data_IF_782715096089
#
_entry.id   IF_782715096089
#
_cell.length_a   1.000
_cell.length_b   1.000
_cell.length_c   1.000
_cell.angle_alpha   90.00
_cell.angle_beta   90.00
_cell.angle_gamma   90.00
#
_symmetry.space_group_name_H-M   'P 1'
#
loop_
_entity.id
_entity.type
_entity.pdbx_description
1 polymer ?
#
# COMPACT_ATOMS: atom_id res chain seq x y z
N UNK A 1 92.95 58.08 42.74
CA UNK A 1 91.84 59.28 41.78
C UNK A 1 91.32 58.74 40.77
N UNK A 2 92.22 57.84 39.74
CA UNK A 2 92.20 57.95 38.30
C UNK A 2 91.44 56.25 38.64
N UNK A 3 91.40 55.31 38.79
CA UNK A 3 90.92 54.08 39.60
C UNK A 3 89.40 54.08 39.75
N UNK A 4 89.20 55.24 40.44
CA UNK A 4 88.41 55.18 41.09
C UNK A 4 87.14 56.07 39.62
N UNK A 5 87.75 56.91 38.61
CA UNK A 5 87.27 57.16 37.48
C UNK A 5 86.86 55.86 36.55
N UNK A 6 87.93 54.77 36.39
CA UNK A 6 87.39 54.05 35.56
C UNK A 6 86.12 53.32 35.98
N UNK A 7 85.98 52.74 37.38
CA UNK A 7 85.56 52.46 38.18
C UNK A 7 84.08 52.45 37.61
N UNK A 8 83.90 53.95 37.73
CA UNK A 8 82.58 54.42 37.77
C UNK A 8 82.02 54.27 36.03
N UNK A 9 82.94 54.80 35.19
CA UNK A 9 82.85 54.74 33.91
C UNK A 9 82.57 53.15 33.75
N UNK A 10 82.90 52.43 33.54
CA UNK A 10 82.68 51.22 33.81
C UNK A 10 81.21 51.16 34.14
N UNK A 11 80.69 50.87 35.37
CA UNK A 11 79.27 50.94 35.71
C UNK A 11 78.51 52.29 34.98
N UNK A 12 78.52 53.25 34.95
CA UNK A 12 77.91 53.99 33.88
C UNK A 12 77.34 53.60 32.71
N UNK A 13 78.78 52.62 31.42
CA UNK A 13 78.87 51.85 30.63
C UNK A 13 77.52 50.86 30.47
N UNK A 14 77.68 49.74 31.63
CA UNK A 14 76.64 48.85 32.22
C UNK A 14 75.21 49.47 32.04
N UNK A 15 75.09 50.40 33.05
CA UNK A 15 73.98 51.04 33.00
C UNK A 15 73.32 51.54 31.76
N UNK A 16 73.96 52.49 30.92
CA UNK A 16 73.46 52.90 29.66
C UNK A 16 72.88 51.44 28.73
N UNK A 17 73.82 50.13 28.51
CA UNK A 17 73.26 49.44 28.47
C UNK A 17 71.93 48.25 28.57
N UNK A 18 71.91 48.68 30.08
CA UNK A 18 70.70 48.10 30.72
C UNK A 18 69.48 49.15 30.29
N UNK A 19 69.58 50.15 30.10
CA UNK A 19 68.63 51.11 29.79
C UNK A 19 68.54 50.67 28.11
N UNK A 20 69.63 50.45 27.13
CA UNK A 20 69.15 50.14 25.60
C UNK A 20 68.40 49.07 25.57
N UNK A 21 68.61 47.72 26.55
CA UNK A 21 67.66 46.46 26.18
C UNK A 21 66.49 47.19 26.54
N UNK A 22 65.81 48.00 27.86
CA UNK A 22 64.89 48.08 28.43
C UNK A 22 64.20 48.87 27.38
N UNK A 23 64.73 49.88 26.48
CA UNK A 23 63.94 50.56 25.52
C UNK A 23 63.52 50.11 24.35
N UNK A 24 64.25 48.93 24.02
CA UNK A 24 64.44 47.74 23.15
C UNK A 24 62.80 47.02 23.49
N UNK A 25 62.62 46.17 24.72
CA UNK A 25 61.96 45.87 25.57
C UNK A 25 60.59 46.38 25.18
N UNK A 26 60.57 47.64 25.55
CA UNK A 26 59.43 48.60 25.80
C UNK A 26 59.11 48.56 23.98
N UNK A 27 59.52 48.87 22.89
CA UNK A 27 59.06 49.09 22.14
C UNK A 27 58.02 47.72 21.26
N UNK A 28 58.94 46.91 22.20
CA UNK A 28 58.22 45.61 21.55
C UNK A 28 57.27 45.01 22.25
N UNK A 29 56.86 45.76 23.27
CA UNK A 29 55.53 45.50 24.00
C UNK A 29 54.98 46.88 23.36
N UNK A 30 55.47 47.57 22.85
CA UNK A 30 54.02 48.49 22.43
C UNK A 30 53.59 48.03 21.04
N UNK A 31 54.95 47.94 20.36
CA UNK A 31 54.18 46.71 18.93
C UNK A 31 52.96 45.47 19.56
N UNK A 32 53.28 45.04 20.56
CA UNK A 32 52.86 43.62 21.03
C UNK A 32 50.99 44.20 21.37
N UNK A 33 51.12 45.30 21.83
CA UNK A 33 49.67 46.34 22.46
C UNK A 33 48.80 46.51 21.43
N UNK A 34 50.01 47.49 19.87
CA UNK A 34 48.86 47.99 18.83
C UNK A 34 48.71 46.28 17.76
N UNK A 35 49.18 45.67 17.79
CA UNK A 35 48.67 44.07 17.37
C UNK A 35 47.38 43.63 18.27
N UNK A 36 47.40 43.93 19.61
CA UNK A 36 46.16 43.26 20.60
C UNK A 36 45.30 44.11 20.18
N UNK A 37 45.20 45.50 19.86
CA UNK A 37 44.19 46.76 20.01
C UNK A 37 43.82 46.61 18.92
N UNK A 38 44.18 46.11 17.20
CA UNK A 38 43.70 45.97 16.10
C UNK A 38 42.77 44.22 15.88
N UNK A 39 43.34 43.58 17.00
CA UNK A 39 41.99 42.20 16.81
C UNK A 39 41.44 42.39 18.39
N UNK A 40 40.88 43.46 18.99
CA UNK A 40 40.11 44.00 19.71
C UNK A 40 38.89 44.25 18.88
N UNK A 41 39.81 45.61 17.72
CA UNK A 41 38.33 46.09 17.35
C UNK A 41 38.23 45.19 16.23
N UNK A 42 38.71 44.40 15.65
CA UNK A 42 37.96 43.26 14.51
C UNK A 42 37.43 42.49 15.06
N UNK A 43 37.50 42.31 16.61
CA UNK A 43 36.28 40.81 17.20
C UNK A 43 35.31 41.88 17.48
N UNK A 44 35.08 43.42 17.98
CA UNK A 44 33.95 44.01 18.24
C UNK A 44 33.21 44.25 17.00
N UNK A 45 33.57 44.54 15.68
CA UNK A 45 32.98 44.45 14.40
C UNK A 45 32.65 43.54 14.31
N UNK A 46 33.40 42.22 14.21
CA UNK A 46 32.67 40.51 14.22
C UNK A 46 30.84 40.50 15.12
N UNK A 47 31.49 40.92 16.56
CA UNK A 47 30.37 40.95 17.28
C UNK A 47 29.19 41.89 17.08
N UNK A 48 29.22 43.21 16.66
CA UNK A 48 28.21 43.88 15.77
C UNK A 48 27.31 43.22 14.81
N UNK A 49 27.79 42.43 13.95
CA UNK A 49 27.72 41.69 13.25
C UNK A 49 26.66 40.73 13.38
N UNK A 50 27.20 39.56 14.29
CA UNK A 50 26.97 38.81 14.84
C UNK A 50 24.97 39.32 15.41
N UNK A 51 25.39 40.56 16.38
CA UNK A 51 24.00 40.87 16.71
C UNK A 51 23.21 41.45 16.06
N UNK A 52 23.58 41.86 14.80
CA UNK A 52 22.54 42.47 14.16
C UNK A 52 21.92 41.19 13.40
N UNK A 53 22.96 40.22 12.85
CA UNK A 53 22.38 39.16 12.17
C UNK A 53 21.02 38.52 12.72
N UNK A 54 21.00 38.26 14.72
CA UNK A 54 20.88 37.35 15.21
C UNK A 54 19.10 38.14 15.71
N UNK A 55 19.30 39.77 15.24
CA UNK A 55 18.59 40.87 15.68
C UNK A 55 17.18 40.36 14.35
N UNK A 56 17.59 40.20 13.35
CA UNK A 56 17.07 40.09 12.44
C UNK A 56 16.42 38.51 11.69
N UNK A 57 16.97 37.70 12.25
CA UNK A 57 16.48 36.44 12.68
C UNK A 57 15.53 36.06 13.82
N UNK A 58 15.33 37.12 14.81
CA UNK A 58 14.74 37.24 15.74
C UNK A 58 13.47 37.86 15.39
N UNK A 59 13.03 38.65 14.74
CA UNK A 59 12.04 39.51 13.94
C UNK A 59 11.27 38.70 12.53
N UNK A 60 12.12 37.42 11.74
CA UNK A 60 11.79 36.68 10.86
C UNK A 60 11.09 35.66 11.91
N UNK A 61 11.49 34.97 12.97
CA UNK A 61 11.05 33.96 13.98
C UNK A 61 9.86 34.87 14.52
N UNK A 62 9.66 35.76 14.74
CA UNK A 62 7.86 36.51 15.16
C UNK A 62 7.15 36.40 13.95
N UNK A 63 7.84 36.86 12.65
CA UNK A 63 6.78 36.94 11.20
C UNK A 63 6.16 35.48 11.38
N UNK A 64 7.17 34.45 11.78
CA UNK A 64 6.80 33.06 11.11
C UNK A 64 5.44 32.12 12.18
N UNK A 65 5.96 33.07 13.43
CA UNK A 65 4.84 32.59 14.80
C UNK A 65 4.01 33.55 14.78
N UNK A 66 3.39 34.31 14.11
CA UNK A 66 2.01 34.74 13.96
C UNK A 66 1.55 34.36 12.41
N UNK A 67 2.39 33.78 11.34
CA UNK A 67 1.48 32.88 10.22
C UNK A 67 0.95 31.93 10.80
N UNK A 68 2.12 31.46 11.53
CA UNK A 68 1.54 29.40 12.69
C UNK A 68 0.28 29.94 13.04
N UNK A 69 0.13 30.81 14.22
CA UNK A 69 -0.82 31.46 14.77
C UNK A 69 -2.43 31.57 13.92
N UNK A 70 -2.30 31.81 13.11
CA UNK A 70 -3.29 32.64 11.91
C UNK A 70 -3.65 31.29 11.29
N UNK A 71 -2.80 30.60 10.86
CA UNK A 71 -2.87 28.94 10.18
C UNK A 71 -3.73 27.82 11.36
N UNK A 72 -3.39 28.37 12.16
CA UNK A 72 -3.98 27.34 13.50
C UNK A 72 -5.55 27.63 13.66
N UNK A 73 -5.91 29.14 13.72
CA UNK A 73 -6.94 29.46 14.22
C UNK A 73 -7.89 28.79 13.10
N UNK A 74 -7.69 29.22 11.14
CA UNK A 74 -7.92 29.33 9.71
C UNK A 74 -8.44 27.72 10.30
N UNK A 75 -7.90 26.27 10.47
CA UNK A 75 -7.61 25.04 10.63
C UNK A 75 -8.64 24.72 11.84
N UNK A 76 -9.18 25.44 12.67
CA UNK A 76 -9.70 25.00 13.66
C UNK A 76 -11.10 25.01 13.51
N UNK A 77 -11.22 26.51 12.66
CA UNK A 77 -12.55 27.21 11.45
C UNK A 77 -13.07 26.03 10.83
N UNK A 78 -11.97 25.42 9.82
CA UNK A 78 -12.44 24.57 9.15
C UNK A 78 -12.77 23.14 9.70
N UNK A 79 -11.83 22.87 10.64
CA UNK A 79 -12.31 21.11 11.23
C UNK A 79 -13.79 21.57 11.98
N UNK A 80 -14.46 22.87 12.06
CA UNK A 80 -15.47 22.49 13.33
C UNK A 80 -16.68 22.20 11.93
N UNK A 81 -16.41 23.05 11.05
CA UNK A 81 -17.44 23.42 9.82
C UNK A 81 -17.63 21.87 9.13
N UNK A 82 -17.11 21.61 8.93
CA UNK A 82 -16.50 19.88 8.73
C UNK A 82 -17.38 18.83 9.25
N UNK A 83 -17.18 19.30 10.77
CA UNK A 83 -17.52 18.55 12.08
C UNK A 83 -19.14 18.89 12.09
N UNK A 84 -19.79 19.66 11.76
CA UNK A 84 -21.33 20.12 11.52
C UNK A 84 -21.75 19.64 10.41
N UNK A 85 -21.06 19.55 9.33
CA UNK A 85 -21.64 18.83 7.50
C UNK A 85 -21.35 17.71 8.57
N UNK A 86 -20.76 16.74 9.01
CA UNK A 86 -20.50 15.42 9.10
C UNK A 86 -22.03 14.97 10.05
N UNK A 87 -22.14 15.92 11.00
CA UNK A 87 -23.19 15.71 11.59
C UNK A 87 -24.57 15.69 10.47
N UNK A 88 -24.74 16.70 9.99
CA UNK A 88 -26.06 16.95 8.93
C UNK A 88 -26.28 15.50 7.93
N UNK A 89 -24.96 15.18 7.73
CA UNK A 89 -24.69 14.02 6.82
C UNK A 89 -25.39 12.48 7.15
N UNK A 90 -24.96 12.14 8.62
CA UNK A 90 -25.29 10.94 9.37
C UNK A 90 -26.49 10.71 9.78
N UNK A 91 -27.64 12.39 10.09
CA UNK A 91 -29.04 12.68 10.12
C UNK A 91 -29.45 12.33 9.27
N UNK A 92 -29.03 12.80 7.98
CA UNK A 92 -29.83 12.37 6.64
C UNK A 92 -29.30 10.94 5.97
N UNK A 93 -28.43 10.23 6.25
CA UNK A 93 -28.19 8.84 6.44
C UNK A 93 -29.11 8.07 7.00
N UNK A 94 -29.65 8.28 8.68
CA UNK A 94 -30.07 7.47 9.12
C UNK A 94 -31.80 7.32 8.75
N UNK A 95 -31.80 8.72 8.18
CA UNK A 95 -33.45 9.16 8.11
C UNK A 95 -33.79 7.81 6.61
N UNK A 96 -32.78 7.81 5.81
CA UNK A 96 -32.89 7.28 4.46
C UNK A 96 -32.91 5.62 4.64
N UNK A 97 -31.99 5.19 5.67
CA UNK A 97 -32.38 3.89 6.14
C UNK A 97 -33.40 3.49 6.51
N UNK A 98 -34.10 4.32 7.32
CA UNK A 98 -35.30 4.48 7.81
C UNK A 98 -36.67 4.15 6.59
N UNK A 99 -36.28 4.69 5.55
CA UNK A 99 -37.10 4.78 4.58
C UNK A 99 -37.05 3.10 4.37
N UNK A 100 -36.03 3.03 3.56
CA UNK A 100 -35.46 1.82 3.48
C UNK A 100 -36.06 0.74 3.79
N UNK A 101 -35.95 0.64 5.44
CA UNK A 101 -36.47 0.06 6.12
C UNK A 101 -38.56 -0.53 6.24
N UNK A 102 -38.72 0.76 6.05
CA UNK A 102 -40.11 0.86 5.73
C UNK A 102 -40.59 0.13 3.79
N UNK A 103 -39.36 0.35 3.82
CA UNK A 103 -39.79 -0.09 1.72
C UNK A 103 -39.49 -1.59 2.22
N UNK A 104 -38.80 -2.33 2.39
CA UNK A 104 -38.58 -3.27 2.50
C UNK A 104 -39.78 -4.42 3.73
N UNK A 105 -40.18 -3.78 4.59
CA UNK A 105 -41.44 -4.53 5.05
C UNK A 105 -42.80 -4.32 4.12
N UNK A 106 -43.02 -3.35 3.31
CA UNK A 106 -43.94 -3.67 2.55
C UNK A 106 -43.87 -4.41 1.25
N UNK A 107 -42.54 -4.50 0.84
CA UNK A 107 -42.22 -5.55 -0.07
C UNK A 107 -42.01 -6.97 0.26
N UNK A 108 -41.69 -7.13 1.69
CA UNK A 108 -42.17 -8.34 2.17
C UNK A 108 -43.75 -8.96 2.37
N UNK A 109 -44.82 -7.75 2.92
CA UNK A 109 -46.10 -7.91 2.98
C UNK A 109 -46.43 -8.34 0.99
N UNK A 110 -45.91 -7.85 0.23
CA UNK A 110 -46.64 -8.06 -1.24
C UNK A 110 -46.22 -9.35 -1.63
N UNK A 111 -45.04 -9.60 -1.17
CA UNK A 111 -44.39 -10.85 -1.58
C UNK A 111 -44.96 -12.36 -0.81
N UNK A 112 -45.46 -12.14 0.22
CA UNK A 112 -46.36 -13.04 0.96
C UNK A 112 -47.79 -13.06 0.62
N UNK A 113 -48.86 -12.10 0.44
CA UNK A 113 -49.72 -11.76 -0.42
C UNK A 113 -50.19 -12.31 -2.37
N UNK A 114 -48.87 -12.37 -2.79
CA UNK A 114 -48.66 -13.04 -3.94
C UNK A 114 -48.18 -14.79 -3.69
N UNK A 115 -47.12 -14.90 -2.86
CA UNK A 115 -47.60 -16.46 -2.45
C UNK A 115 -48.62 -17.11 -2.31
N UNK A 116 -49.81 -16.54 -1.34
CA UNK A 116 -50.89 -17.29 -1.29
C UNK A 116 -51.56 -16.99 -2.34
N UNK A 117 -51.82 -16.06 -3.26
CA UNK A 117 -52.30 -16.15 -4.38
C UNK A 117 -52.06 -17.46 -5.21
N UNK A 118 -50.91 -17.40 -5.53
CA UNK A 118 -50.20 -18.87 -6.38
C UNK A 118 -50.37 -19.98 -5.52
N UNK A 119 -50.58 -20.05 -4.33
CA UNK A 119 -51.24 -21.31 -3.44
C UNK A 119 -52.35 -21.56 -3.84
N UNK A 120 -53.29 -20.58 -3.95
CA UNK A 120 -54.69 -20.76 -3.95
C UNK A 120 -54.66 -21.18 -5.47
N UNK A 121 -54.33 -20.63 -6.48
CA UNK A 121 -54.71 -20.53 -7.88
C UNK A 121 -53.57 -22.13 -8.06
N UNK A 122 -52.50 -23.12 -7.40
CA UNK A 122 -51.88 -24.26 -7.66
C UNK A 122 -53.06 -25.39 -6.77
N UNK A 123 -53.86 -24.90 -6.11
CA UNK A 123 -54.75 -25.85 -5.46
C UNK A 123 -56.03 -26.15 -6.50
N UNK A 124 -56.70 -24.85 -7.19
CA UNK A 124 -58.05 -24.59 -7.83
C UNK A 124 -57.32 -25.71 -9.32
N UNK A 125 -56.22 -25.52 -9.59
CA UNK A 125 -55.51 -25.86 -10.84
C UNK A 125 -55.83 -27.78 -10.36
N UNK A 126 -55.10 -27.83 -9.71
CA UNK A 126 -55.13 -29.06 -9.29
C UNK A 126 -56.18 -30.10 -9.27
N UNK A 127 -57.27 -29.62 -8.41
CA UNK A 127 -58.61 -30.01 -8.24
C UNK A 127 -59.69 -29.91 -9.89
N UNK A 128 -59.19 -28.93 -10.70
CA UNK A 128 -59.43 -29.07 -11.53
C UNK A 128 -58.95 -30.31 -13.13
N UNK A 129 -57.56 -30.29 -12.92
CA UNK A 129 -57.11 -31.53 -13.28
C UNK A 129 -57.23 -33.09 -13.08
N UNK A 130 -58.16 -33.27 -11.77
CA UNK A 130 -58.50 -34.10 -10.82
C UNK A 130 -59.75 -34.69 -11.62
N UNK A 131 -60.99 -33.34 -11.98
CA UNK A 131 -61.90 -33.77 -12.29
C UNK A 131 -62.08 -34.03 -13.79
N UNK A 132 -61.11 -33.40 -14.66
CA UNK A 132 -60.66 -33.99 -16.04
C UNK A 132 -60.65 -35.10 -15.91
N UNK A 133 -59.46 -35.76 -15.36
CA UNK A 133 -59.03 -36.83 -14.49
C UNK A 133 -60.28 -38.56 -14.65
N UNK A 134 -61.37 -37.74 -13.92
CA UNK A 134 -62.43 -38.55 -13.65
C UNK A 134 -63.35 -38.81 -14.85
N UNK A 135 -63.29 -37.66 -15.77
CA UNK A 135 -63.90 -37.81 -16.95
C UNK A 135 -63.81 -38.62 -18.06
N UNK A 136 -62.62 -38.47 -18.20
CA UNK A 136 -61.67 -39.53 -19.12
C UNK A 136 -61.66 -40.61 -19.11
N UNK A 137 -61.98 -41.06 -17.78
CA UNK A 137 -62.12 -42.65 -17.38
C UNK A 137 -63.13 -44.00 -17.67
N UNK A 138 -64.19 -43.12 -18.18
CA UNK A 138 -65.68 -43.34 -18.51
C UNK A 138 -65.70 -43.27 -20.41
N UNK A 139 -64.76 -43.31 -21.01
CA UNK A 139 -64.87 -43.75 -22.25
C UNK A 139 -64.31 -44.88 -23.07
N UNK A 140 -64.57 -46.05 -22.80
CA UNK A 140 -64.69 -47.41 -23.53
C UNK A 140 -63.93 -46.92 -24.89
N UNK A 141 -62.53 -47.82 -23.86
CA UNK A 141 -61.60 -48.43 -25.06
C UNK A 141 -61.12 -49.78 -24.25
N UNK A 142 -61.14 -50.24 -22.80
CA UNK A 142 -60.23 -51.65 -22.58
C UNK A 142 -60.92 -52.56 -22.23
N UNK A 143 -61.97 -53.27 -23.06
CA UNK A 143 -62.66 -54.71 -23.56
C UNK A 143 -62.59 -55.31 -24.36
N UNK A 144 -62.41 -54.90 -25.32
CA UNK A 144 -61.89 -54.75 -26.75
C UNK A 144 -60.72 -55.13 -27.39
N UNK A 145 -59.56 -54.50 -26.63
CA UNK A 145 -58.05 -54.81 -26.46
C UNK A 145 -57.89 -56.67 -25.41
N UNK A 146 -58.23 -56.74 -24.52
CA UNK A 146 -58.27 -58.03 -23.89
C UNK A 146 -58.28 -59.03 -24.36
N UNK A 147 -59.61 -58.76 -25.23
CA UNK A 147 -60.90 -60.38 -26.28
C UNK A 147 -59.63 -60.43 -27.37
N UNK A 148 -58.92 -59.46 -28.15
CA UNK A 148 -57.92 -59.63 -29.00
C UNK A 148 -56.34 -60.18 -28.59
N UNK A 149 -55.78 -60.04 -27.65
CA UNK A 149 -54.48 -60.19 -26.94
C UNK A 149 -55.33 -61.68 -26.28
N UNK A 150 -55.85 -62.77 -26.12
CA UNK A 150 -56.10 -63.78 -26.12
C UNK A 150 -56.48 -64.57 -26.84
N UNK A 151 -56.76 -64.11 -28.02
CA UNK A 151 -56.80 -65.07 -29.53
C UNK A 151 -55.30 -64.88 -29.86
N UNK A 152 -54.60 -63.86 -29.79
CA UNK A 152 -53.06 -63.72 -30.50
C UNK A 152 -51.71 -65.11 -29.58
N UNK A 153 -52.13 -64.55 -28.18
CA UNK A 153 -51.33 -65.86 -27.72
C UNK A 153 -51.85 -67.47 -27.54
N UNK A 154 -53.01 -67.53 -28.20
CA UNK A 154 -53.78 -68.89 -28.70
C UNK A 154 -52.79 -69.68 -30.00
N UNK A 155 -52.75 -68.38 -31.02
CA UNK A 155 -52.25 -68.77 -32.14
C UNK A 155 -50.54 -68.59 -32.36
N UNK A 156 -49.90 -68.42 -30.98
CA UNK A 156 -48.59 -68.50 -30.62
C UNK A 156 -48.28 -70.04 -30.25
N UNK A 157 -49.11 -70.38 -29.70
CA UNK A 157 -48.71 -71.66 -28.74
C UNK A 157 -49.30 -73.01 -29.61
N UNK A 158 -50.27 -72.72 -30.69
CA UNK A 158 -50.11 -73.49 -31.85
C UNK A 158 -49.58 -73.47 -33.02
N UNK A 159 -48.06 -72.81 -32.78
CA UNK A 159 -46.96 -72.25 -34.10
C UNK A 159 -45.59 -73.21 -33.28
N UNK A 160 -45.95 -73.47 -32.23
CA UNK A 160 -44.48 -74.06 -31.09
C UNK A 160 -44.47 -75.17 -31.25
N UNK A 161 -45.35 -76.20 -31.60
CA UNK A 161 -44.84 -77.48 -32.18
C UNK A 161 -44.36 -77.85 -33.34
N UNK A 162 -42.57 -77.40 -33.82
CA UNK A 162 -41.96 -78.41 -34.55
C UNK A 162 -40.88 -77.74 -34.88
N UNK A 163 -40.52 -79.10 -34.61
CA UNK A 163 -38.47 -78.97 -34.99
C UNK A 163 -37.74 -77.93 -34.12
N UNK A 164 -36.90 -78.43 -32.86
CA UNK A 164 -35.56 -79.64 -33.23
C UNK A 164 -34.61 -79.03 -33.00
N UNK A 165 -33.67 -78.75 -31.98
CA UNK A 165 -32.32 -79.68 -31.90
C UNK A 165 -30.98 -78.18 -31.87
N UNK A 166 -29.99 -78.16 -30.66
CA UNK A 166 -29.13 -77.86 -30.30
C UNK A 166 -28.29 -76.50 -30.81
N UNK A 167 -28.22 -76.40 -29.45
CA UNK A 167 -26.62 -76.38 -28.51
C UNK A 167 -25.36 -75.11 -28.20
N UNK A 168 -25.36 -75.03 -26.92
CA UNK A 168 -24.31 -74.40 -26.51
C UNK A 168 -24.36 -72.94 -26.26
N UNK A 169 -24.82 -72.50 -24.65
CA UNK A 169 -24.30 -72.06 -23.27
C UNK A 169 -23.39 -71.19 -23.52
N UNK A 170 -24.29 -70.02 -22.44
CA UNK A 170 -23.82 -69.83 -21.46
C UNK A 170 -22.22 -68.52 -20.98
N UNK A 171 -22.76 -67.75 -20.26
CA UNK A 171 -23.19 -67.60 -18.97
C UNK A 171 -22.78 -66.02 -18.77
N UNK A 172 -23.94 -65.34 -17.99
CA UNK A 172 -23.19 -63.92 -16.94
C UNK A 172 -24.49 -63.50 -16.36
N UNK A 173 -25.27 -64.72 -15.48
CA UNK A 173 -26.53 -64.36 -14.18
C UNK A 173 -25.67 -64.61 -13.00
N UNK A 174 -26.16 -63.43 -11.81
CA UNK A 174 -25.86 -63.67 -10.96
C UNK A 174 -24.85 -64.17 -9.71
N UNK A 175 -24.44 -63.09 -9.30
CA UNK A 175 -23.36 -62.38 -7.89
C UNK A 175 -24.46 -61.32 -7.88
N UNK A 176 -25.39 -61.13 -6.97
CA UNK A 176 -25.85 -61.08 -6.24
C UNK A 176 -25.35 -59.96 -4.82
N UNK A 177 -25.57 -59.03 -5.12
CA UNK A 177 -26.04 -57.73 -4.00
C UNK A 177 -25.45 -57.68 -2.90
N UNK A 178 -24.64 -56.73 -2.24
CA UNK A 178 -25.03 -56.03 -1.53
C UNK A 178 -23.83 -55.36 -1.07
N UNK A 179 -24.04 -53.84 -1.19
CA UNK A 179 -23.79 -52.69 -0.20
C UNK A 179 -24.15 -51.55 -0.90
N UNK A 180 -25.01 -51.22 0.21
CA UNK A 180 -25.70 -49.58 -0.21
C UNK A 180 -24.45 -48.50 -0.29
N UNK A 181 -24.58 -47.45 -0.20
CA UNK A 181 -24.04 -46.47 -0.03
C UNK A 181 -23.02 -45.23 -0.68
N UNK A 182 -23.13 -44.36 -1.34
CA UNK A 182 -22.35 -42.91 -0.89
C UNK A 182 -21.59 -43.38 -2.25
N UNK A 183 -21.99 -42.22 -3.41
CA UNK A 183 -21.59 -40.92 -3.90
C UNK A 183 -20.67 -41.11 -4.68
N UNK A 184 -20.49 -42.37 -5.87
CA UNK A 184 -19.22 -41.68 -7.10
C UNK A 184 -19.24 -40.39 -7.91
N UNK A 185 -20.32 -39.43 -7.33
CA UNK A 185 -20.45 -38.69 -7.67
C UNK A 185 -20.08 -37.13 -7.64
N UNK A 186 -19.52 -36.93 -6.19
CA UNK A 186 -18.60 -36.17 -5.98
C UNK A 186 -17.01 -36.04 -5.86
N UNK A 187 -16.63 -37.14 -6.10
CA UNK A 187 -14.67 -36.95 -6.44
C UNK A 187 -14.50 -36.95 -7.66
N UNK A 188 -15.23 -36.92 -8.84
CA UNK A 188 -14.73 -36.20 -9.81
C UNK A 188 -14.98 -35.12 -10.43
N UNK A 189 -16.21 -34.47 -9.58
CA UNK A 189 -16.44 -32.92 -9.56
C UNK A 189 -15.83 -32.04 -8.70
N UNK A 190 -15.33 -32.78 -7.43
CA UNK A 190 -14.62 -31.99 -6.33
C UNK A 190 -12.59 -31.76 -7.30
N UNK A 191 -12.83 -32.63 -7.89
CA UNK A 191 -11.11 -33.14 -8.50
C UNK A 191 -11.38 -31.72 -9.49
N UNK A 192 -12.44 -31.93 -10.22
CA UNK A 192 -12.31 -31.25 -11.37
C UNK A 192 -12.57 -29.69 -11.22
N UNK A 193 -13.24 -29.12 -9.62
CA UNK A 193 -13.63 -28.13 -9.19
C UNK A 193 -11.84 -27.71 -8.80
N UNK A 194 -11.44 -28.60 -8.00
CA UNK A 194 -9.83 -27.96 -7.41
C UNK A 194 -9.02 -27.87 -8.64
N UNK A 195 -8.85 -28.66 -9.59
CA UNK A 195 -8.23 -28.34 -10.97
C UNK A 195 -8.55 -26.99 -11.60
N UNK A 196 -9.93 -27.08 -11.39
CA UNK A 196 -10.37 -25.76 -11.94
C UNK A 196 -9.77 -24.59 -10.80
N UNK A 197 -9.87 -24.30 -9.90
CA UNK A 197 -9.62 -23.78 -8.60
C UNK A 197 -7.84 -23.23 -8.74
N UNK A 198 -7.59 -24.47 -8.78
CA UNK A 198 -5.62 -24.77 -9.09
C UNK A 198 -5.59 -24.00 -10.23
N UNK A 199 -6.03 -24.33 -11.76
CA UNK A 199 -6.45 -23.60 -13.08
C UNK A 199 -6.31 -22.21 -13.33
N UNK A 200 -7.41 -21.38 -12.02
CA UNK A 200 -8.09 -20.47 -11.86
C UNK A 200 -7.04 -19.50 -10.68
N UNK A 201 -6.74 -20.01 -9.92
CA UNK A 201 -5.12 -19.59 -8.88
C UNK A 201 -3.78 -19.45 -9.93
N UNK A 202 -3.99 -20.48 -10.66
CA UNK A 202 -2.83 -20.09 -11.99
C UNK A 202 -3.02 -19.51 -13.12
N UNK A 203 -4.30 -19.07 -12.98
CA UNK A 203 -4.52 -18.52 -14.11
C UNK A 203 -4.99 -17.02 -13.87
N UNK A 204 -5.09 -16.56 -12.38
CA UNK A 204 -5.25 -15.24 -12.50
C UNK A 204 -3.65 -14.65 -11.83
N UNK A 205 -2.82 -14.93 -12.48
CA UNK A 205 -1.68 -14.52 -12.85
C UNK A 205 -2.01 -13.75 -14.41
N UNK A 206 -3.32 -12.62 -14.77
CA UNK A 206 -3.04 -12.05 -15.80
C UNK A 206 -2.99 -10.62 -15.86
N UNK A 207 -1.54 -10.25 -15.39
CA UNK A 207 -0.99 -9.13 -15.40
C UNK A 207 -1.91 -8.09 -15.52
N UNK A 208 -2.29 -7.65 -14.68
CA UNK A 208 -2.78 -6.61 -14.00
C UNK A 208 -2.31 -5.73 -13.48
N UNK A 209 -1.86 -4.30 -13.96
CA UNK A 209 -0.60 -3.60 -13.31
C UNK A 209 -1.25 -2.60 -12.80
N UNK A 210 -1.13 -3.32 -11.47
CA UNK A 210 -1.14 -2.28 -10.07
C UNK A 210 0.03 -1.68 -10.43
N UNK A 211 -0.34 -0.18 -10.66
CA UNK A 211 0.88 0.57 -9.93
C UNK A 211 0.30 1.97 -9.31
N UNK A 212 0.94 2.84 -8.58
CA UNK A 212 1.31 4.03 -8.20
C UNK A 212 1.50 4.86 -8.34
N UNK A 213 0.97 6.50 -8.65
CA UNK A 213 1.78 7.73 -9.35
C UNK A 213 1.50 8.36 -8.47
N UNK A 214 2.73 8.92 -7.67
CA UNK A 214 3.52 10.24 -7.42
C UNK A 214 4.08 11.03 -8.08
N UNK A 215 3.08 12.27 -8.00
CA UNK A 215 3.31 13.73 -8.47
C UNK A 215 4.02 14.65 -8.11
N UNK A 216 4.90 15.44 -8.46
CA UNK A 216 5.93 16.01 -7.13
C UNK A 216 4.74 17.68 -6.72
N UNK A 217 5.29 18.23 -5.68
CA UNK A 217 4.73 19.54 -5.60
C UNK A 217 2.98 18.71 -4.70
N UNK A 218 2.66 17.32 -4.60
CA UNK A 218 1.52 16.69 -4.57
C UNK A 218 1.41 15.69 -2.85
N UNK A 219 0.95 15.84 -2.00
CA UNK A 219 0.79 15.39 -1.02
C UNK A 219 -0.19 13.79 -1.06
N UNK A 220 -0.61 13.79 -2.20
CA UNK A 220 -1.23 12.17 -2.52
C UNK A 220 -0.76 11.86 -3.67
N UNK A 221 -0.42 10.49 -3.25
CA UNK A 221 -0.79 9.70 -4.53
C UNK A 221 -1.95 8.74 -5.39
N UNK A 222 -1.71 8.68 -6.13
CA UNK A 222 -3.13 7.76 -6.80
C UNK A 222 -2.39 5.89 -6.78
N UNK A 223 -3.27 5.34 -6.97
CA UNK A 223 -2.97 3.64 -6.73
C UNK A 223 -4.12 3.80 -8.18
N UNK A 224 -3.06 3.00 -9.14
CA UNK A 224 -4.34 2.25 -10.45
C UNK A 224 -4.16 1.12 -10.22
N UNK A 225 -5.58 0.32 -10.73
CA UNK A 225 -6.06 -0.99 -10.45
C UNK A 225 -6.85 -1.63 -11.41
N UNK A 226 -7.58 -2.82 -12.00
CA UNK A 226 -8.60 -3.06 -12.45
C UNK A 226 -9.80 -2.65 -11.82
N UNK A 227 -10.16 -2.28 -10.54
CA UNK A 227 -11.17 -1.13 -10.18
C UNK A 227 -11.06 -0.18 -10.41
N UNK A 228 -9.85 0.34 -10.68
CA UNK A 228 -10.11 1.81 -11.22
C UNK A 228 -8.63 2.76 -10.46
N UNK A 229 -9.08 3.73 -10.18
CA UNK A 229 -8.24 4.71 -9.79
C UNK A 229 -8.59 5.01 -8.08
N UNK A 230 -7.83 5.04 -6.97
CA UNK A 230 -7.84 5.45 -5.64
C UNK A 230 -6.54 6.15 -5.27
N UNK A 231 -7.73 7.55 -4.94
CA UNK A 231 -6.48 8.46 -4.19
C UNK A 231 -6.17 8.23 -2.65
N UNK A 232 -4.43 8.64 -2.22
CA UNK A 232 -4.40 8.32 -1.24
C UNK A 232 -3.67 9.51 -0.86
N UNK A 233 -4.03 10.14 0.65
CA UNK A 233 -3.48 11.28 0.89
C UNK A 233 -2.26 10.72 2.07
N UNK A 234 -1.31 11.82 2.17
CA UNK A 234 -0.07 11.87 1.99
C UNK A 234 0.51 12.87 3.32
N UNK A 235 0.83 12.77 4.41
CA UNK A 235 1.53 13.78 5.29
C UNK A 235 1.95 14.85 5.16
N UNK A 236 2.54 14.85 4.18
CA UNK A 236 3.86 15.54 3.52
C UNK A 236 3.63 15.32 1.57
N UNK A 237 4.01 16.63 1.05
CA UNK A 237 4.11 16.44 -0.43
C UNK A 237 5.82 16.03 -0.77
N UNK A 238 5.62 15.13 -2.27
CA UNK A 238 6.60 14.55 -2.71
C UNK A 238 7.45 16.14 -3.44
N UNK A 239 8.86 15.77 -3.64
CA UNK A 239 9.57 17.55 -4.12
C UNK A 239 10.90 16.89 -4.79
N UNK A 240 11.15 17.73 -5.56
CA UNK A 240 12.73 17.64 -5.65
C UNK A 240 13.79 18.36 -5.71
N UNK A 241 14.88 17.74 -4.97
CA UNK A 241 16.09 18.52 -4.52
C UNK A 241 17.02 17.71 -5.01
N UNK A 242 17.95 18.46 -5.64
CA UNK A 242 19.28 18.49 -5.96
C UNK A 242 19.55 17.13 -7.28
N UNK A 243 18.50 17.61 -8.10
CA UNK A 243 17.61 17.01 -9.26
C UNK A 243 17.00 14.99 -8.93
N UNK A 244 16.70 15.24 -8.11
CA UNK A 244 16.38 13.90 -6.98
C UNK A 244 15.26 14.35 -6.56
N UNK A 245 14.26 13.06 -7.19
CA UNK A 245 12.49 12.76 -6.67
C UNK A 245 12.99 12.95 -5.15
N UNK A 246 12.06 13.14 -4.07
CA UNK A 246 12.15 12.54 -2.95
C UNK A 246 10.92 12.59 -2.41
N UNK A 247 10.38 11.28 -1.93
CA UNK A 247 9.39 11.04 -1.53
C UNK A 247 9.12 10.24 -0.60
N UNK A 248 8.39 10.45 0.39
CA UNK A 248 8.29 9.82 1.89
C UNK A 248 8.04 8.38 1.70
N UNK A 249 9.24 7.55 2.37
CA UNK A 249 9.70 6.34 2.01
C UNK A 249 8.85 5.55 2.25
N UNK A 250 7.76 5.32 3.24
CA UNK A 250 6.71 4.71 3.96
C UNK A 250 5.67 4.56 2.99
N UNK A 251 5.38 5.69 1.81
CA UNK A 251 4.19 5.62 1.15
C UNK A 251 4.39 4.84 -0.21
N UNK A 252 5.84 4.82 -0.22
CA UNK A 252 6.74 4.00 -1.41
C UNK A 252 6.77 2.64 -1.16
N UNK A 253 6.74 2.31 0.22
CA UNK A 253 7.08 0.90 0.76
C UNK A 253 5.88 0.29 0.61
N UNK A 254 4.54 0.56 1.12
CA UNK A 254 3.12 0.00 0.93
C UNK A 254 2.88 -0.37 -0.20
N UNK A 255 3.27 0.29 -1.57
CA UNK A 255 2.87 0.41 -2.98
C UNK A 255 3.49 -0.56 -3.50
N UNK A 256 4.75 -0.83 -2.70
CA UNK A 256 5.39 -2.00 -3.12
C UNK A 256 5.12 -3.22 -2.18
N UNK A 257 3.89 -3.16 -1.03
CA UNK A 257 4.07 -4.86 -0.68
C UNK A 257 4.13 -5.08 0.54
N UNK A 258 5.49 -3.57 1.09
CA UNK A 258 6.26 -3.99 2.21
C UNK A 258 5.71 -3.57 3.24
N UNK A 259 5.97 -3.88 4.34
CA UNK A 259 5.55 -3.41 5.63
C UNK A 259 6.80 -2.86 6.54
N UNK A 260 6.50 -1.62 7.15
CA UNK A 260 7.58 -0.26 7.62
C UNK A 260 7.24 -0.56 8.99
N UNK A 261 8.39 -0.49 9.67
CA UNK A 261 8.49 -0.14 11.05
C UNK A 261 9.30 0.96 11.61
N UNK A 262 9.53 1.67 12.84
CA UNK A 262 10.52 2.50 12.97
C UNK A 262 11.28 1.95 14.55
N UNK A 263 12.41 1.72 14.41
CA UNK A 263 13.07 1.66 16.08
C UNK A 263 13.43 3.14 16.57
N UNK A 264 12.84 3.46 17.50
CA UNK A 264 13.44 4.73 18.09
C UNK A 264 14.55 4.56 18.79
N UNK A 265 14.85 3.39 19.24
CA UNK A 265 16.06 3.51 20.15
C UNK A 265 17.73 3.53 19.15
N UNK A 266 16.98 2.99 17.89
CA UNK A 266 18.36 2.85 17.14
C UNK A 266 18.51 3.77 15.84
N UNK A 267 17.23 5.04 16.05
CA UNK A 267 16.45 5.43 14.92
C UNK A 267 16.85 4.72 13.05
N UNK A 268 16.28 3.73 13.49
CA UNK A 268 16.00 3.23 12.32
C UNK A 268 14.44 2.75 11.78
N UNK A 269 14.59 3.40 10.42
CA UNK A 269 13.14 2.73 9.84
C UNK A 269 13.28 1.35 9.23
N UNK A 270 12.61 0.39 9.57
CA UNK A 270 12.90 -1.17 9.26
C UNK A 270 11.79 -1.54 7.98
N UNK A 271 11.99 -1.68 6.80
CA UNK A 271 11.40 -2.26 5.77
C UNK A 271 11.66 -3.95 5.64
N UNK A 272 10.09 -4.60 5.49
CA UNK A 272 10.27 -5.68 5.54
C UNK A 272 9.15 -6.51 4.26
N UNK A 273 9.71 -7.39 3.45
CA UNK A 273 8.93 -7.30 1.98
C UNK A 273 8.76 -9.04 2.56
N UNK A 274 7.17 -8.75 3.13
CA UNK A 274 6.34 -10.09 2.96
C UNK A 274 5.75 -10.60 1.76
N UNK A 275 5.25 -9.94 1.05
CA UNK A 275 3.70 -9.93 0.38
C UNK A 275 4.25 -10.09 -1.20
N UNK A 276 5.46 -9.44 -1.58
CA UNK A 276 6.11 -9.24 -2.86
C UNK A 276 6.61 -10.28 -3.46
N UNK A 277 6.01 -10.90 -4.37
CA UNK A 277 7.07 -11.90 -4.90
C UNK A 277 7.88 -11.45 -5.77
N UNK A 278 7.95 -10.43 -6.31
CA UNK A 278 9.18 -10.11 -7.48
C UNK A 278 10.47 -9.80 -6.84
N UNK A 279 10.07 -8.60 -6.32
CA UNK A 279 11.04 -8.26 -5.30
C UNK A 279 12.00 -9.27 -4.31
N UNK A 280 13.14 -8.72 -3.78
CA UNK A 280 13.90 -9.55 -2.57
C UNK A 280 13.17 -9.83 -1.53
N UNK A 281 12.79 -11.14 -0.80
CA UNK A 281 12.25 -11.22 0.28
C UNK A 281 13.42 -11.10 1.73
N UNK A 282 13.41 -10.00 1.76
CA UNK A 282 14.33 -9.30 3.23
C UNK A 282 13.80 -8.04 3.99
N UNK A 283 14.68 -7.63 5.20
CA UNK A 283 14.10 -6.90 5.69
C UNK A 283 15.41 -5.90 5.45
N UNK A 284 15.39 -4.76 5.49
CA UNK A 284 15.92 -2.91 5.03
C UNK A 284 15.97 -2.35 6.20
N UNK A 285 17.36 -2.25 7.38
CA UNK A 285 16.91 -1.15 8.00
C UNK A 285 17.95 0.31 7.45
N UNK A 286 16.97 1.15 7.67
CA UNK A 286 17.34 2.64 6.92
C UNK A 286 17.97 3.46 8.20
N UNK A 287 19.14 3.59 8.99
CA UNK A 287 19.36 4.75 10.06
C UNK A 287 19.18 6.58 9.45
N UNK A 288 18.20 7.00 10.15
CA UNK A 288 17.47 7.98 9.32
C UNK A 288 18.54 9.21 9.72
N UNK A 289 19.73 9.41 10.29
CA UNK A 289 20.69 10.37 11.03
C UNK A 289 22.13 10.21 10.02
N UNK A 290 22.24 8.82 10.32
CA UNK A 290 23.27 8.45 8.60
C UNK A 290 23.27 8.62 7.53
N UNK A 291 21.73 7.81 7.19
CA UNK A 291 21.56 7.42 5.45
C UNK A 291 22.07 6.28 5.12
N UNK A 292 22.78 5.37 6.20
CA UNK A 292 22.87 4.26 5.86
C UNK A 292 22.31 3.53 5.95
N UNK A 293 22.21 2.43 4.66
CA UNK A 293 20.87 1.21 4.65
C UNK A 293 21.87 -0.08 4.95
N UNK A 294 21.00 -1.13 6.12
CA UNK A 294 22.07 -2.22 5.99
C UNK A 294 20.58 -3.12 5.47
N UNK A 295 20.78 -4.53 4.49
CA UNK A 295 19.75 -5.73 5.22
C UNK A 295 20.46 -6.85 5.48
N UNK A 296 19.26 -7.37 5.25
CA UNK A 296 19.26 -8.75 6.15
C UNK A 296 20.70 -9.89 5.94
N UNK A 297 21.46 -9.76 5.13
CA UNK A 297 22.33 -10.49 4.58
C UNK A 297 23.51 -9.53 5.00
N UNK A 298 23.64 -8.37 5.38
CA UNK A 298 24.73 -7.87 6.48
C UNK A 298 25.13 -6.73 5.12
N UNK A 299 24.66 -6.84 3.80
CA UNK A 299 25.13 -5.60 2.38
C UNK A 299 24.90 -4.33 3.09
N UNK A 300 25.72 -3.79 3.26
CA UNK A 300 25.85 -1.96 3.24
C UNK A 300 25.03 -1.01 1.90
N UNK A 301 24.48 -0.01 1.88
CA UNK A 301 23.77 0.36 1.05
C UNK A 301 23.89 1.87 1.29
N UNK A 302 24.95 2.86 0.71
CA UNK A 302 24.79 4.29 0.48
C UNK A 302 24.21 4.90 0.17
N UNK A 303 23.07 5.61 0.57
CA UNK A 303 22.47 6.86 -0.08
C UNK A 303 23.12 7.64 -0.64
N UNK A 304 22.83 7.59 -2.09
CA UNK A 304 23.68 8.78 -2.81
C UNK A 304 23.05 10.55 -2.59
N UNK A 305 21.41 10.32 -1.83
CA UNK A 305 20.95 11.68 -1.13
C UNK A 305 21.22 11.71 0.16
N UNK A 306 21.50 12.34 0.95
CA UNK A 306 20.91 12.04 2.78
C UNK A 306 19.38 12.06 2.77
N UNK A 307 18.94 10.81 3.75
CA UNK A 307 17.41 11.08 3.87
C UNK A 307 17.12 12.40 4.74
N UNK A 308 15.92 13.34 4.43
CA UNK A 308 15.33 14.24 5.58
C UNK A 308 14.03 13.88 5.79
N UNK A 309 14.21 14.10 6.96
CA UNK A 309 12.83 14.47 7.88
C UNK A 309 11.88 15.57 7.52
N UNK A 310 10.75 15.22 7.27
CA UNK A 310 10.00 16.63 7.20
C UNK A 310 8.44 16.23 7.84
N UNK A 311 8.25 17.25 8.73
CA UNK A 311 6.95 16.67 9.70
C UNK A 311 6.86 15.30 10.34
N UNK A 312 8.05 14.96 10.44
CA UNK A 312 8.14 13.75 11.09
C UNK A 312 8.30 12.10 9.91
N UNK A 313 8.21 12.85 8.78
CA UNK A 313 8.24 11.61 7.18
C UNK A 313 9.58 11.68 7.22
N UNK A 314 10.27 10.56 6.86
CA UNK A 314 11.63 10.27 6.61
C UNK A 314 11.20 10.46 4.80
N UNK A 315 11.81 11.24 4.29
CA UNK A 315 12.23 11.32 2.37
C UNK A 315 13.57 11.22 2.08
N UNK A 316 13.23 10.16 1.14
CA UNK A 316 14.56 9.27 0.60
C UNK A 316 14.26 9.27 -1.32
N UNK A 317 15.27 9.63 -1.84
CA UNK A 317 15.56 9.26 -3.24
C UNK A 317 15.18 8.23 -3.80
N UNK A 318 14.06 7.68 -4.31
CA UNK A 318 13.63 6.46 -4.83
C UNK A 318 14.77 5.03 -5.31
N UNK A 319 15.77 6.13 -5.93
CA UNK A 319 16.21 5.75 -6.44
C UNK A 319 16.75 4.40 -5.47
N UNK A 320 17.55 5.00 -4.67
CA UNK A 320 17.84 4.34 -3.16
C UNK A 320 17.32 3.01 -2.69
N UNK A 321 15.61 3.28 -2.36
CA UNK A 321 15.02 2.27 -1.52
C UNK A 321 14.93 1.30 -3.54
N UNK A 322 14.92 1.17 -4.53
CA UNK A 322 14.71 0.69 -5.23
C UNK A 322 16.37 -0.30 -5.41
N UNK A 323 17.01 -0.01 -5.69
CA UNK A 323 18.78 -0.20 -4.95
C UNK A 323 18.42 -1.24 -4.08
N UNK A 324 18.34 -1.05 -3.03
CA UNK A 324 17.57 -1.78 -1.98
C UNK A 324 17.20 -3.04 -1.88
N UNK A 325 16.36 -3.17 -2.41
CA UNK A 325 15.48 -4.27 -2.92
C UNK A 325 15.51 -4.98 -3.69
N UNK A 326 16.45 -4.39 -4.77
CA UNK A 326 16.62 -5.32 -6.14
C UNK A 326 15.75 -4.40 -7.02
N UNK A 327 14.99 -3.46 -7.14
CA UNK A 327 13.93 -3.26 -8.04
C UNK A 327 14.79 -2.20 -9.15
N UNK A 328 14.15 -2.57 -10.38
CA UNK A 328 14.28 -1.41 -11.78
C UNK A 328 14.30 -0.32 -11.21
N UNK A 329 15.04 0.53 -11.89
CA UNK A 329 14.40 2.35 -11.66
C UNK A 329 14.69 3.09 -13.33
N UNK A 330 14.34 4.24 -14.13
CA UNK A 330 14.47 5.09 -14.88
C UNK A 330 14.04 6.02 -15.20
N UNK A 331 13.60 6.14 -16.47
CA UNK A 331 12.56 7.16 -17.28
C UNK A 331 11.57 6.40 -18.28
N UNK A 332 10.73 6.81 -18.26
CA UNK A 332 9.72 5.83 -18.48
C UNK A 332 9.90 6.16 -20.47
N UNK A 333 10.12 7.26 -20.87
CA UNK A 333 10.93 7.53 -22.36
C UNK A 333 11.74 6.72 -23.13
N UNK A 334 12.84 5.93 -22.33
CA UNK A 334 13.48 4.71 -22.37
C UNK A 334 12.99 3.28 -23.49
N UNK A 335 11.72 3.59 -22.71
CA UNK A 335 10.83 2.43 -23.37
C UNK A 335 11.06 1.25 -23.13
N UNK A 336 11.68 0.65 -21.78
CA UNK A 336 11.78 -0.17 -20.84
C UNK A 336 11.20 -0.34 -19.56
N UNK A 337 10.57 -1.33 -19.29
CA UNK A 337 9.48 -1.69 -18.18
C UNK A 337 10.51 -1.60 -17.03
N UNK A 338 10.01 -0.79 -15.91
CA UNK A 338 11.18 -0.65 -14.82
C UNK A 338 10.37 -0.61 -13.68
N UNK A 339 10.73 -1.21 -12.64
CA UNK A 339 9.77 -1.37 -11.05
C UNK A 339 9.41 0.29 -10.89
N UNK A 340 10.20 1.21 -11.05
CA UNK A 340 10.37 2.51 -10.79
C UNK A 340 10.82 3.39 -12.11
N UNK A 341 9.67 4.24 -12.46
CA UNK A 341 9.63 5.05 -13.84
C UNK A 341 9.66 6.24 -12.99
N UNK A 342 10.48 7.09 -13.69
CA UNK A 342 10.56 8.74 -13.46
C UNK A 342 9.57 9.68 -15.09
N UNK A 343 8.59 10.31 -14.46
CA UNK A 343 8.29 10.76 -16.05
C UNK A 343 8.50 12.56 -16.23
N UNK A 344 9.46 12.74 -16.39
CA UNK A 344 9.90 14.34 -16.64
C UNK A 344 8.97 15.59 -16.79
N UNK A 345 7.76 15.07 -18.27
CA UNK A 345 6.82 15.73 -18.61
C UNK A 345 5.53 15.82 -17.33
N UNK A 346 5.10 14.82 -16.92
CA UNK A 346 3.97 15.14 -15.40
C UNK A 346 4.44 15.46 -14.51
N UNK A 347 5.82 15.33 -14.29
CA UNK A 347 6.63 15.29 -13.28
C UNK A 347 6.15 14.34 -12.04
N UNK A 348 6.18 13.16 -12.32
CA UNK A 348 5.78 12.12 -11.22
C UNK A 348 6.61 10.83 -11.98
N UNK A 349 5.95 9.93 -10.38
CA UNK A 349 7.01 8.90 -10.14
C UNK A 349 5.79 7.76 -10.49
N UNK A 350 6.23 7.04 -11.39
CA UNK A 350 5.06 5.69 -11.45
C UNK A 350 6.02 4.34 -10.82
N UNK A 351 5.51 3.57 -9.70
CA UNK A 351 5.73 2.69 -9.08
C UNK A 351 4.75 1.39 -9.27
N UNK A 352 6.10 0.49 -10.00
CA UNK A 352 5.01 -0.37 -10.57
C UNK A 352 4.85 -1.91 -9.74
N UNK A 353 4.39 -2.61 -8.90
CA UNK A 353 4.11 -3.63 -7.86
C UNK A 353 4.76 -4.39 -8.23
N UNK A 354 4.72 -5.13 -9.72
CA UNK A 354 4.66 -6.22 -10.22
C UNK A 354 5.29 -6.01 -11.61
N UNK A 355 6.43 -4.85 -11.87
CA UNK A 355 7.35 -4.81 -12.67
C UNK A 355 8.44 -5.96 -12.77
N UNK A 356 9.44 -6.65 -13.46
CA UNK A 356 10.61 -6.82 -12.92
C UNK A 356 11.48 -6.65 -14.39
#
# INVERSE_FOLDING_TARGET
MQEKLESLEGELAKKTKEIEDKDNRIKDLEKALDEKDAKIRDLESKKKETENSKSECCKKIEELQKAIDSLKVSSENTKKELEDKIKVLEEKQKASEEEIKKLKEELDKKIEEAKKLIEEANKKAKEELEKQAKDEKDKNLNQDLSKKLDELLKLQKENKEKKEDKKSQDKKWDELLKADDKNILNQFDLNKMKKQEEQQYKKQVKDEKEFAVFQVDKNFYNIINKDGKTTVYMDVKTYVDQGRTMIPVRYIAYTLGFNVEYDNSTREAIFSNKENNILAKKTLRLNIDTGVMKDSDGKVYNSDVKPVIINGRIHASISNIAKAFGASNGDIKDGKNQTIEWDNARKAVYVFKNVK
#
